data_IF_963007205893
#
_entry.id   IF_963007205893
#
_cell.length_a   1.000
_cell.length_b   1.000
_cell.length_c   1.000
_cell.angle_alpha   90.00
_cell.angle_beta   90.00
_cell.angle_gamma   90.00
#
_symmetry.space_group_name_H-M   'P 1'
#
loop_
_entity.id
_entity.type
_entity.pdbx_description
1 polymer ?
#
# COMPACT_ATOMS: atom_id res chain seq x y z
N UNK A 1 -31.33 15.94 2.06
CA UNK A 1 -29.66 15.35 2.83
C UNK A 1 -29.83 13.93 1.68
N UNK A 2 -30.79 13.95 0.52
CA UNK A 2 -30.54 12.88 -0.78
C UNK A 2 -30.10 13.73 -1.99
N UNK A 3 -30.17 14.53 -1.71
CA UNK A 3 -29.54 15.97 -2.95
C UNK A 3 -28.37 15.87 -3.02
N UNK A 4 -27.91 16.00 -1.99
CA UNK A 4 -26.20 16.25 -1.71
C UNK A 4 -25.18 15.17 -2.04
N UNK A 5 -25.85 14.23 -1.25
CA UNK A 5 -24.87 12.47 -2.02
C UNK A 5 -25.01 12.43 -3.49
N UNK A 6 -26.35 12.93 -4.41
CA UNK A 6 -25.91 12.48 -5.99
C UNK A 6 -24.97 13.82 -6.64
N UNK A 7 -24.95 14.81 -6.05
CA UNK A 7 -24.10 15.94 -6.73
C UNK A 7 -22.58 15.73 -6.82
N UNK A 8 -22.22 15.13 -5.84
CA UNK A 8 -21.15 14.32 -4.79
C UNK A 8 -20.21 13.31 -6.21
N UNK A 9 -21.22 12.37 -6.48
CA UNK A 9 -20.59 11.14 -7.16
C UNK A 9 -21.27 11.46 -8.48
N UNK A 10 -21.75 12.58 -8.96
CA UNK A 10 -21.41 12.90 -10.33
C UNK A 10 -20.54 13.50 -10.64
N UNK A 11 -19.43 14.53 -9.83
CA UNK A 11 -18.68 14.92 -9.39
C UNK A 11 -17.42 14.82 -9.97
N UNK A 12 -17.98 13.23 -8.58
CA UNK A 12 -16.54 11.97 -8.92
C UNK A 12 -16.23 11.07 -10.86
N UNK A 13 -17.64 11.06 -11.01
CA UNK A 13 -17.47 10.45 -12.20
C UNK A 13 -17.08 11.77 -13.31
N UNK A 14 -17.68 12.61 -13.05
CA UNK A 14 -16.68 13.71 -14.28
C UNK A 14 -15.00 13.42 -13.88
N UNK A 15 -14.60 13.64 -13.03
CA UNK A 15 -13.39 13.74 -12.80
C UNK A 15 -12.53 12.63 -13.40
N UNK A 16 -12.97 11.32 -13.15
CA UNK A 16 -12.45 9.69 -13.26
C UNK A 16 -12.66 10.19 -14.91
N UNK A 17 -14.16 10.33 -15.88
CA UNK A 17 -14.29 10.12 -17.47
C UNK A 17 -12.71 11.39 -17.76
N UNK A 18 -12.76 12.50 -17.09
CA UNK A 18 -11.62 13.47 -17.45
C UNK A 18 -10.41 12.89 -17.51
N UNK A 19 -9.56 12.05 -16.73
CA UNK A 19 -8.59 11.42 -16.30
C UNK A 19 -8.68 10.40 -17.56
N UNK A 20 -9.94 9.96 -17.52
CA UNK A 20 -9.35 8.72 -18.79
C UNK A 20 -9.44 9.22 -20.12
N UNK A 21 -9.92 10.60 -20.56
CA UNK A 21 -10.03 10.99 -21.78
C UNK A 21 -8.35 11.39 -22.06
N UNK A 22 -7.67 12.50 -20.79
CA UNK A 22 -6.60 12.49 -20.45
C UNK A 22 -5.32 12.14 -20.57
N UNK A 23 -5.80 10.36 -20.13
CA UNK A 23 -4.79 9.43 -19.94
C UNK A 23 -4.44 8.54 -21.26
N UNK A 24 -5.83 8.20 -21.93
CA UNK A 24 -5.59 7.49 -23.23
C UNK A 24 -4.78 8.17 -24.35
N UNK A 25 -4.85 9.81 -24.59
CA UNK A 25 -4.60 10.49 -25.16
C UNK A 25 -2.91 10.52 -24.46
N UNK A 26 -2.66 10.66 -23.57
CA UNK A 26 -1.22 10.72 -23.05
C UNK A 26 -0.18 9.03 -23.77
N UNK A 27 -0.97 8.43 -23.83
CA UNK A 27 -0.40 7.15 -23.65
C UNK A 27 -0.38 6.48 -25.40
N UNK A 28 -1.21 7.27 -26.59
CA UNK A 28 -0.89 7.48 -27.31
C UNK A 28 -1.90 6.02 -28.28
N UNK A 29 -2.86 5.66 -27.26
CA UNK A 29 -3.89 4.00 -27.19
C UNK A 29 -4.53 4.50 -28.78
N UNK A 30 -4.74 6.05 -28.94
CA UNK A 30 -5.65 6.26 -30.14
C UNK A 30 -4.94 6.35 -31.49
N UNK A 31 -3.16 6.33 -31.32
CA UNK A 31 -3.01 6.41 -33.02
C UNK A 31 -3.23 4.92 -33.45
N UNK A 32 -3.28 5.30 -35.00
CA UNK A 32 -3.33 4.25 -35.87
C UNK A 32 -2.89 3.29 -35.75
N UNK A 33 -1.39 3.53 -35.31
CA UNK A 33 -1.10 2.71 -35.34
C UNK A 33 0.00 2.58 -33.52
N UNK A 34 -0.55 1.33 -32.88
CA UNK A 34 0.61 1.35 -31.34
C UNK A 34 1.43 1.50 -30.79
N UNK A 35 2.05 2.21 -31.15
CA UNK A 35 3.81 2.16 -30.56
C UNK A 35 4.63 2.10 -32.28
N UNK A 36 3.59 2.65 -33.39
CA UNK A 36 4.82 2.86 -34.62
C UNK A 36 4.97 1.38 -35.02
N UNK A 37 4.13 0.39 -34.40
CA UNK A 37 4.30 -1.30 -34.49
C UNK A 37 3.40 -1.57 -35.66
N UNK A 38 3.40 -2.71 -35.99
CA UNK A 38 2.45 -3.93 -37.18
C UNK A 38 1.75 -4.33 -36.27
N UNK A 39 1.37 -4.51 -34.71
CA UNK A 39 0.63 -5.25 -33.98
C UNK A 39 -0.75 -4.20 -33.66
N UNK A 40 -1.66 -4.39 -33.30
CA UNK A 40 -2.58 -3.50 -32.87
C UNK A 40 -2.36 -3.75 -30.87
N UNK A 41 -3.58 -2.77 -30.48
CA UNK A 41 -3.17 -2.95 -28.73
C UNK A 41 -3.08 -4.34 -27.91
N UNK A 42 -3.91 -4.71 -28.76
CA UNK A 42 -5.09 -5.98 -28.09
C UNK A 42 -3.31 -7.48 -28.45
N UNK A 43 -2.93 -7.29 -29.67
CA UNK A 43 -1.90 -8.35 -30.07
C UNK A 43 -0.52 -7.69 -29.47
N UNK A 44 -0.63 -6.37 -28.90
CA UNK A 44 0.88 -6.36 -28.18
C UNK A 44 0.69 -6.44 -27.07
N UNK A 45 -0.81 -6.30 -26.01
CA UNK A 45 -0.95 -6.63 -25.23
C UNK A 45 -0.82 -8.18 -24.89
N UNK A 46 -1.16 -9.27 -26.00
CA UNK A 46 -1.28 -10.67 -25.63
C UNK A 46 0.45 -11.41 -26.14
N UNK A 47 1.16 -10.06 -26.71
CA UNK A 47 2.65 -10.54 -26.78
C UNK A 47 3.65 -10.40 -25.62
N UNK A 48 3.19 -9.16 -24.93
CA UNK A 48 3.59 -8.80 -23.34
C UNK A 48 3.07 -9.66 -22.56
N UNK A 49 2.06 -10.41 -22.48
CA UNK A 49 2.10 -11.18 -21.48
C UNK A 49 2.79 -12.54 -21.64
N UNK A 50 2.76 -13.18 -22.91
CA UNK A 50 3.55 -14.27 -23.19
C UNK A 50 5.01 -13.98 -23.41
N UNK A 51 5.85 -12.73 -23.55
CA UNK A 51 6.96 -12.13 -23.41
C UNK A 51 7.64 -12.51 -21.30
N UNK A 52 6.62 -11.84 -20.94
CA UNK A 52 6.87 -11.79 -19.65
C UNK A 52 6.47 -13.76 -18.16
N UNK A 53 6.38 -14.56 -19.25
CA UNK A 53 6.27 -15.53 -18.45
C UNK A 53 6.41 -16.69 -19.72
N UNK A 54 7.06 -17.44 -19.25
CA UNK A 54 7.17 -19.10 -19.77
C UNK A 54 6.07 -19.69 -20.84
N UNK A 55 5.01 -19.41 -20.25
CA UNK A 55 3.82 -19.88 -20.73
C UNK A 55 2.50 -19.34 -19.89
N UNK A 56 1.32 -19.60 -20.85
CA UNK A 56 -0.01 -19.48 -20.55
C UNK A 56 -0.75 -20.10 -21.21
N UNK A 57 -2.09 -20.38 -20.75
CA UNK A 57 -3.18 -21.07 -21.63
C UNK A 57 -4.19 -19.49 -22.06
N UNK A 58 -4.67 -20.30 -22.84
CA UNK A 58 -5.80 -19.46 -23.83
C UNK A 58 -6.76 -19.07 -22.47
N UNK A 59 -7.01 -19.61 -21.64
CA UNK A 59 -8.35 -18.93 -20.77
C UNK A 59 -7.40 -18.42 -19.59
N UNK A 60 -6.76 -18.49 -19.13
CA UNK A 60 -5.81 -16.76 -18.73
C UNK A 60 -5.76 -16.23 -18.86
N UNK A 61 -5.33 -15.88 -20.41
CA UNK A 61 -4.95 -14.86 -21.29
C UNK A 61 -6.51 -14.09 -21.88
N UNK A 62 -7.53 -14.99 -21.80
CA UNK A 62 -8.82 -14.08 -21.90
C UNK A 62 -9.02 -13.51 -20.70
N UNK A 63 -8.89 -14.37 -19.74
CA UNK A 63 -9.76 -13.84 -18.54
C UNK A 63 -8.64 -12.29 -18.02
N UNK A 64 -7.24 -12.58 -18.05
CA UNK A 64 -6.59 -11.29 -17.40
C UNK A 64 -6.29 -10.44 -18.81
N UNK A 65 -6.68 -10.37 -20.02
CA UNK A 65 -6.88 -9.53 -21.06
C UNK A 65 -8.20 -9.12 -21.11
N UNK A 66 -9.07 -9.32 -19.76
CA UNK A 66 -10.99 -9.13 -20.27
C UNK A 66 -10.77 -8.95 -22.02
N UNK A 67 -10.50 -10.51 -22.53
CA UNK A 67 -10.98 -10.15 -24.25
C UNK A 67 -11.90 -11.81 -24.03
N UNK A 68 -12.63 -11.27 -25.31
CA UNK A 68 -14.52 -12.47 -25.80
C UNK A 68 -13.01 -13.34 -26.17
N UNK A 69 -13.32 -14.82 -25.72
CA UNK A 69 -12.71 -16.02 -26.34
C UNK A 69 -12.10 -16.37 -27.43
N UNK A 70 -13.47 -16.19 -28.12
CA UNK A 70 -13.51 -16.80 -29.63
C UNK A 70 -12.32 -15.10 -30.32
N UNK A 71 -12.31 -13.91 -29.86
CA UNK A 71 -11.58 -12.88 -30.63
C UNK A 71 -10.18 -13.33 -30.19
N UNK A 72 -9.82 -13.71 -29.17
CA UNK A 72 -8.69 -14.50 -28.64
C UNK A 72 -8.06 -15.26 -29.73
N UNK A 73 -8.91 -16.66 -29.83
CA UNK A 73 -8.83 -17.60 -29.88
C UNK A 73 -8.08 -17.38 -31.74
N UNK A 74 -8.74 -16.60 -32.37
CA UNK A 74 -8.23 -15.79 -33.64
C UNK A 74 -7.06 -15.52 -34.14
N UNK A 75 -7.20 -14.33 -33.17
CA UNK A 75 -5.65 -13.69 -32.69
C UNK A 75 -4.54 -14.91 -32.36
N UNK A 76 -4.80 -15.61 -31.64
CA UNK A 76 -3.59 -16.41 -31.65
C UNK A 76 -3.32 -17.58 -32.49
N UNK A 77 -4.70 -18.42 -33.66
CA UNK A 77 -4.25 -18.39 -34.51
C UNK A 77 -3.43 -17.85 -35.62
N UNK A 78 -3.37 -16.06 -35.85
CA UNK A 78 -2.93 -15.34 -36.73
C UNK A 78 -1.45 -15.50 -36.06
N UNK A 79 -1.31 -15.46 -35.07
CA UNK A 79 0.05 -15.29 -34.50
C UNK A 79 0.99 -16.92 -34.37
N UNK A 80 -0.04 -17.71 -34.49
CA UNK A 80 0.76 -19.71 -34.92
C UNK A 80 1.26 -19.58 -36.77
N UNK A 81 0.24 -18.86 -37.25
CA UNK A 81 0.36 -19.01 -38.66
C UNK A 81 1.74 -18.12 -39.06
N UNK A 82 2.04 -16.72 -38.43
CA UNK A 82 2.95 -15.86 -38.64
C UNK A 82 4.64 -16.78 -37.83
N UNK A 83 4.17 -17.73 -37.15
CA UNK A 83 5.45 -18.37 -36.35
C UNK A 83 5.90 -17.56 -35.16
N UNK A 84 4.69 -16.84 -34.66
CA UNK A 84 4.95 -15.90 -33.31
C UNK A 84 5.11 -16.58 -32.02
N UNK A 85 4.39 -17.73 -32.10
CA UNK A 85 3.93 -18.68 -30.57
C UNK A 85 4.10 -20.07 -31.13
N UNK A 86 3.78 -20.75 -30.18
CA UNK A 86 4.16 -22.18 -30.48
C UNK A 86 3.22 -22.52 -29.41
N UNK A 87 2.38 -23.86 -29.64
CA UNK A 87 1.53 -24.31 -28.73
C UNK A 87 1.87 -25.84 -28.20
N UNK A 88 1.85 -26.43 -27.05
CA UNK A 88 2.21 -27.20 -25.97
C UNK A 88 1.25 -28.34 -25.36
N UNK A 89 1.50 -29.17 -25.33
CA UNK A 89 0.59 -30.45 -23.85
C UNK A 89 1.33 -29.63 -22.98
N UNK A 90 0.76 -28.91 -22.00
CA UNK A 90 1.01 -28.81 -20.51
C UNK A 90 1.59 -30.04 -19.73
N UNK A 91 2.84 -29.62 -19.09
CA UNK A 91 3.20 -30.29 -18.57
C UNK A 91 2.87 -31.21 -16.91
N UNK A 92 2.31 -30.29 -16.64
CA UNK A 92 1.20 -30.57 -15.30
C UNK A 92 -0.21 -30.90 -15.59
N UNK A 93 -0.51 -30.87 -16.75
CA UNK A 93 -2.06 -31.67 -17.29
C UNK A 93 -2.23 -31.09 -18.41
N UNK A 94 -1.70 -32.57 -19.30
CA UNK A 94 -1.77 -32.85 -20.69
C UNK A 94 -2.74 -32.38 -21.54
N UNK A 95 -3.92 -33.00 -20.35
CA UNK A 95 -5.16 -31.93 -21.00
C UNK A 95 -5.49 -30.62 -21.71
N UNK A 96 -4.46 -29.95 -21.15
CA UNK A 96 -4.26 -28.71 -21.40
C UNK A 96 -3.35 -28.12 -22.56
N UNK A 97 -3.40 -26.96 -23.10
CA UNK A 97 -2.50 -26.35 -24.22
C UNK A 97 -1.96 -25.33 -23.34
N UNK A 98 -0.75 -25.08 -23.15
CA UNK A 98 0.07 -24.10 -23.02
C UNK A 98 0.85 -22.88 -24.32
N UNK A 99 0.94 -21.75 -24.31
CA UNK A 99 1.16 -21.12 -25.22
C UNK A 99 2.30 -20.67 -24.89
N UNK A 100 3.60 -20.52 -26.07
CA UNK A 100 4.70 -19.77 -25.65
C UNK A 100 5.24 -19.47 -26.93
N UNK A 101 5.78 -18.14 -26.66
CA UNK A 101 6.31 -16.90 -27.57
C UNK A 101 7.94 -18.11 -28.25
N UNK A 102 7.95 -18.01 -29.83
CA UNK A 102 8.81 -18.45 -30.19
C UNK A 102 10.09 -17.44 -30.33
N UNK A 103 11.08 -18.19 -30.52
CA UNK A 103 12.38 -17.07 -30.68
C UNK A 103 11.76 -15.85 -31.92
N UNK A 104 10.83 -16.26 -32.69
CA UNK A 104 10.39 -15.35 -33.55
C UNK A 104 9.57 -14.58 -33.07
N UNK A 105 8.95 -14.80 -32.51
CA UNK A 105 7.92 -13.89 -31.46
C UNK A 105 8.55 -12.97 -30.91
N UNK A 106 9.35 -13.55 -30.35
CA UNK A 106 10.36 -12.62 -28.93
C UNK A 106 11.16 -11.31 -29.95
N UNK A 107 11.90 -11.80 -31.01
CA UNK A 107 12.41 -10.70 -31.61
C UNK A 107 11.51 -9.46 -32.40
N UNK A 108 10.08 -10.04 -33.22
CA UNK A 108 9.24 -9.70 -33.08
C UNK A 108 8.71 -8.66 -32.25
N UNK A 109 8.49 -8.56 -30.96
CA UNK A 109 8.07 -8.13 -29.50
C UNK A 109 9.10 -7.20 -29.48
N UNK A 110 10.54 -7.46 -29.56
CA UNK A 110 11.35 -6.73 -28.92
C UNK A 110 11.32 -4.88 -29.12
N UNK A 111 11.15 -4.63 -29.96
CA UNK A 111 11.09 -3.53 -30.44
C UNK A 111 9.79 -3.02 -29.98
N UNK A 112 8.34 -3.68 -29.96
CA UNK A 112 7.79 -3.35 -29.52
C UNK A 112 7.54 -2.48 -27.99
N UNK A 113 8.09 -3.47 -27.01
CA UNK A 113 8.70 -3.39 -25.55
C UNK A 113 9.70 -2.16 -25.57
N UNK A 114 10.54 -2.13 -26.41
CA UNK A 114 11.80 -1.09 -26.02
C UNK A 114 10.89 0.25 -26.24
N UNK A 115 10.11 0.61 -27.65
CA UNK A 115 9.04 1.68 -27.63
C UNK A 115 8.23 2.11 -26.60
N UNK A 116 7.87 0.98 -25.86
CA UNK A 116 6.78 1.19 -24.82
C UNK A 116 7.69 2.14 -23.84
N UNK A 117 8.65 1.35 -23.63
CA UNK A 117 9.45 1.69 -22.36
C UNK A 117 10.13 3.35 -22.49
N UNK A 118 10.68 3.20 -23.59
CA UNK A 118 11.22 4.52 -24.52
C UNK A 118 10.22 5.78 -24.27
N UNK A 119 8.56 5.49 -24.58
CA UNK A 119 7.48 6.38 -24.73
C UNK A 119 7.42 6.57 -22.88
N UNK A 120 7.26 5.77 -21.93
CA UNK A 120 7.22 5.93 -20.59
C UNK A 120 8.24 7.05 -20.01
N UNK A 121 9.75 6.16 -20.25
CA UNK A 121 10.57 7.26 -20.10
C UNK A 121 10.51 8.83 -20.33
N UNK A 122 10.26 8.74 -21.67
CA UNK A 122 10.20 10.21 -21.90
C UNK A 122 8.94 11.00 -21.79
N UNK A 123 8.22 10.48 -20.97
CA UNK A 123 6.79 10.76 -20.10
C UNK A 123 7.44 11.44 -18.82
N UNK A 124 8.27 10.49 -18.05
CA UNK A 124 8.98 10.78 -16.52
C UNK A 124 10.18 11.63 -17.02
N UNK A 125 10.81 11.68 -17.89
CA UNK A 125 12.14 12.68 -18.04
C UNK A 125 12.02 14.36 -17.53
N UNK A 126 10.76 15.10 -17.96
CA UNK A 126 10.58 16.36 -17.60
C UNK A 126 10.07 16.58 -15.90
N UNK A 127 10.30 15.12 -15.19
CA UNK A 127 9.52 15.29 -14.06
C UNK A 127 10.88 15.21 -12.92
N UNK A 128 10.83 16.19 -11.52
CA UNK A 128 11.93 15.52 -10.72
C UNK A 128 11.75 14.09 -10.10
N UNK A 129 12.54 13.59 -9.63
CA UNK A 129 12.70 12.24 -8.68
C UNK A 129 11.42 12.28 -8.11
N UNK A 130 11.34 13.49 -7.34
CA UNK A 130 9.86 13.18 -5.75
C UNK A 130 8.80 13.08 -6.81
N UNK A 131 7.93 14.06 -7.71
CA UNK A 131 7.45 13.72 -8.65
C UNK A 131 7.03 12.57 -9.57
N UNK A 132 7.94 11.81 -9.95
CA UNK A 132 8.28 10.55 -10.55
C UNK A 132 7.36 9.19 -9.67
N UNK A 133 8.32 9.51 -8.34
CA UNK A 133 7.30 8.97 -7.14
C UNK A 133 6.29 8.88 -6.55
N UNK A 134 6.11 10.09 -7.23
CA UNK A 134 4.60 10.44 -6.44
C UNK A 134 3.74 9.93 -7.82
N UNK A 135 3.78 9.89 -9.04
CA UNK A 135 3.17 9.31 -10.29
C UNK A 135 3.22 7.80 -10.14
N UNK A 136 4.16 7.31 -9.76
CA UNK A 136 4.45 5.85 -9.47
C UNK A 136 3.69 5.11 -8.51
N UNK A 137 3.29 5.82 -7.11
CA UNK A 137 2.74 5.43 -5.83
C UNK A 137 1.18 5.96 -6.22
N UNK A 138 0.63 7.02 -6.85
CA UNK A 138 -0.92 7.06 -7.72
C UNK A 138 -1.17 6.16 -8.84
N UNK A 139 -0.22 5.97 -9.67
CA UNK A 139 -0.76 4.47 -10.60
C UNK A 139 -0.55 3.27 -9.29
N UNK A 140 0.01 2.86 -8.57
CA UNK A 140 -0.27 2.13 -7.69
C UNK A 140 -1.57 1.84 -6.75
N UNK A 141 -1.91 2.91 -6.16
CA UNK A 141 -3.09 3.61 -5.73
C UNK A 141 -4.19 3.51 -6.44
N UNK A 142 -4.43 3.52 -8.24
CA UNK A 142 -5.03 3.00 -9.07
C UNK A 142 -5.76 1.88 -9.18
N UNK A 143 -4.73 0.90 -9.13
CA UNK A 143 -4.34 -0.38 -9.51
C UNK A 143 -5.09 -1.23 -8.77
N UNK A 144 -4.44 -0.67 -7.23
CA UNK A 144 -5.00 -1.18 -5.96
C UNK A 144 -6.84 -1.17 -5.58
N UNK A 145 -7.24 0.13 -6.03
CA UNK A 145 -8.67 0.60 -5.84
C UNK A 145 -9.52 -0.06 -7.05
N UNK A 146 -9.03 -0.39 -8.34
CA UNK A 146 -9.84 -0.68 -9.11
C UNK A 146 -9.51 -1.88 -9.46
N UNK A 147 -8.50 -2.98 -9.35
CA UNK A 147 -8.31 -3.84 -9.18
C UNK A 147 -9.10 -4.97 -8.68
N UNK A 148 -9.80 -6.33 -9.46
CA UNK A 148 -10.69 -7.19 -9.12
C UNK A 148 -10.30 -8.02 -7.99
N UNK A 149 -8.59 -8.14 -7.79
CA UNK A 149 -8.39 -9.20 -6.50
C UNK A 149 -7.56 -8.07 -5.43
N UNK A 150 -7.88 -8.45 -4.29
CA UNK A 150 -7.44 -7.90 -3.05
C UNK A 150 -5.85 -8.35 -3.70
N UNK A 151 -4.51 -7.79 -3.07
CA UNK A 151 -3.04 -7.64 -3.87
C UNK A 151 -2.85 -8.90 -3.37
N UNK A 152 -2.48 -10.09 -4.18
CA UNK A 152 -2.13 -11.71 -3.76
C UNK A 152 -1.22 -12.04 -3.18
N UNK A 153 -0.36 -11.03 -2.75
CA UNK A 153 0.38 -11.20 -1.95
C UNK A 153 0.64 -10.37 -0.83
N UNK A 154 0.52 -10.62 0.74
CA UNK A 154 0.99 -9.63 1.80
C UNK A 154 1.89 -8.54 1.43
N UNK A 155 1.17 -7.27 0.91
CA UNK A 155 2.38 -6.04 1.22
C UNK A 155 3.40 -6.53 1.80
N UNK A 156 4.79 -6.71 1.57
CA UNK A 156 5.87 -6.88 2.50
C UNK A 156 5.72 -5.24 2.93
N UNK A 157 5.69 -5.46 4.32
CA UNK A 157 6.28 -3.92 4.89
C UNK A 157 7.26 -4.51 5.39
N UNK A 158 8.40 -3.11 5.27
CA UNK A 158 9.54 -3.02 6.62
C UNK A 158 9.13 -2.24 7.65
N UNK A 159 9.95 -2.72 8.89
CA UNK A 159 10.02 -1.52 10.34
C UNK A 159 11.94 -1.26 9.95
N UNK A 160 11.85 0.29 9.76
CA UNK A 160 12.56 0.83 10.20
C UNK A 160 12.93 1.87 11.04
N UNK A 161 14.15 2.31 11.97
CA UNK A 161 13.82 3.29 12.49
C UNK A 161 13.38 4.56 12.05
N UNK A 162 13.45 5.56 13.00
CA UNK A 162 13.10 6.96 12.60
C UNK A 162 13.64 7.67 11.82
N UNK A 163 13.46 8.56 10.97
CA UNK A 163 14.32 9.77 10.18
C UNK A 163 14.00 11.13 10.10
N UNK A 164 14.62 12.09 9.58
CA UNK A 164 14.23 13.53 9.36
C UNK A 164 12.80 13.57 8.39
N UNK A 165 11.88 13.83 8.73
CA UNK A 165 10.72 14.29 8.48
C UNK A 165 9.46 13.17 8.69
N UNK A 166 9.62 11.89 9.79
CA UNK A 166 8.56 10.99 9.98
C UNK A 166 8.09 11.76 11.21
N UNK A 167 8.87 12.20 12.24
CA UNK A 167 8.15 12.85 13.12
C UNK A 167 7.06 13.93 12.82
N UNK A 168 7.27 14.75 11.37
CA UNK A 168 6.01 15.82 11.07
C UNK A 168 4.70 14.68 10.29
N UNK A 169 5.21 13.49 9.76
CA UNK A 169 4.38 12.74 8.90
C UNK A 169 3.60 12.17 10.35
N UNK A 170 3.95 11.42 11.42
CA UNK A 170 3.36 10.89 12.06
C UNK A 170 2.11 12.23 12.71
N UNK A 171 3.03 13.33 13.55
CA UNK A 171 1.89 14.18 13.54
C UNK A 171 0.28 14.68 12.68
N UNK A 172 1.14 14.75 11.92
CA UNK A 172 -0.06 15.13 10.39
C UNK A 172 -0.97 13.88 10.85
N UNK A 173 -0.63 12.90 10.33
CA UNK A 173 -1.33 11.68 9.78
C UNK A 173 -2.44 11.28 11.12
N UNK A 174 -1.65 11.48 12.61
CA UNK A 174 -2.51 11.32 14.02
C UNK A 174 -3.58 12.25 13.89
N UNK A 175 -3.08 13.71 13.56
CA UNK A 175 -3.88 14.42 14.22
C UNK A 175 -5.37 14.49 13.18
N UNK A 176 -4.99 13.79 11.76
CA UNK A 176 -5.99 14.10 10.76
C UNK A 176 -6.82 12.78 10.78
N UNK A 177 -6.32 11.75 10.83
CA UNK A 177 -6.96 10.33 11.30
C UNK A 177 -8.18 10.66 12.36
N UNK A 178 -7.27 10.72 13.49
CA UNK A 178 -8.07 10.91 14.81
C UNK A 178 -9.72 11.99 14.95
N UNK A 179 -9.07 13.07 14.17
CA UNK A 179 -10.34 13.81 13.96
C UNK A 179 -11.41 12.99 13.24
N UNK A 180 -11.12 12.47 11.73
CA UNK A 180 -12.14 11.80 10.82
C UNK A 180 -12.45 10.51 11.53
N UNK A 181 -11.99 9.77 12.48
CA UNK A 181 -12.14 8.61 12.54
C UNK A 181 -13.73 8.93 14.04
N UNK A 182 -12.94 9.45 15.15
CA UNK A 182 -13.67 9.50 16.15
C UNK A 182 -14.15 11.33 16.20
N UNK A 183 -13.91 12.45 15.98
CA UNK A 183 -13.97 13.53 15.95
C UNK A 183 -13.09 14.46 16.68
N UNK A 184 -12.20 14.06 17.44
CA UNK A 184 -11.19 14.96 18.15
C UNK A 184 -10.73 16.76 17.49
N UNK A 185 -10.45 16.97 18.17
CA UNK A 185 -10.22 18.39 17.99
C UNK A 185 -8.22 18.89 17.66
N UNK A 186 -7.87 19.82 17.50
CA UNK A 186 -6.38 20.11 17.32
C UNK A 186 -5.26 20.10 18.93
N UNK A 187 -6.35 20.01 19.90
CA UNK A 187 -5.58 19.75 21.22
C UNK A 187 -4.95 18.08 21.21
N UNK A 188 -5.55 17.34 20.23
CA UNK A 188 -4.92 15.81 19.88
C UNK A 188 -3.51 16.41 19.42
N UNK A 189 -3.82 16.78 18.21
CA UNK A 189 -2.53 16.96 17.52
C UNK A 189 -1.14 17.88 18.32
N UNK A 190 -1.94 19.00 19.16
CA UNK A 190 -0.96 19.45 19.89
C UNK A 190 0.12 18.62 20.98
N UNK A 191 -1.22 17.83 21.73
CA UNK A 191 -0.72 16.94 22.41
C UNK A 191 0.57 15.66 21.92
N UNK A 192 0.19 15.29 20.36
CA UNK A 192 0.84 14.18 19.61
C UNK A 192 2.84 15.21 19.18
N UNK A 193 1.91 16.19 18.71
CA UNK A 193 3.56 17.46 18.80
C UNK A 193 4.27 17.56 20.14
N UNK A 194 3.98 17.47 21.43
CA UNK A 194 4.71 17.70 22.70
C UNK A 194 5.52 16.29 22.56
N UNK A 195 4.50 15.32 22.66
CA UNK A 195 5.44 13.47 23.03
C UNK A 195 6.36 13.79 22.13
N UNK A 196 6.30 14.04 20.95
CA UNK A 196 7.30 13.70 19.66
C UNK A 196 8.49 14.59 19.94
N UNK A 197 8.02 16.42 19.97
CA UNK A 197 9.01 16.42 20.22
C UNK A 197 9.67 16.63 21.37
N UNK A 198 9.33 16.14 22.28
CA UNK A 198 10.09 15.19 23.93
C UNK A 198 10.80 14.76 23.30
N UNK A 199 10.34 13.68 22.49
CA UNK A 199 10.99 12.18 22.64
C UNK A 199 12.65 12.65 21.37
N UNK A 200 12.60 13.82 20.32
CA UNK A 200 13.41 13.89 19.66
C UNK A 200 14.56 14.33 20.35
N UNK A 201 14.45 15.23 21.51
CA UNK A 201 15.12 16.38 22.24
C UNK A 201 15.39 15.63 23.01
N UNK A 202 15.24 14.61 23.98
CA UNK A 202 15.93 13.86 24.87
C UNK A 202 15.82 12.26 24.87
N UNK A 203 16.17 11.93 23.32
CA UNK A 203 16.14 10.38 22.69
C UNK A 203 17.48 9.71 23.65
N UNK A 204 17.33 8.70 23.90
CA UNK A 204 18.41 7.94 24.46
C UNK A 204 18.51 6.34 23.73
N UNK A 205 19.05 6.37 22.27
CA UNK A 205 19.27 5.40 21.90
C UNK A 205 19.78 3.81 22.51
N UNK A 206 19.99 4.39 23.52
CA UNK A 206 20.15 2.96 24.71
C UNK A 206 19.23 2.58 25.33
N UNK A 207 18.20 3.23 25.27
CA UNK A 207 16.95 3.06 26.31
C UNK A 207 15.41 3.16 25.30
N UNK A 208 15.44 3.70 24.31
CA UNK A 208 14.38 4.02 23.36
C UNK A 208 14.83 3.77 21.97
N UNK A 209 13.19 3.65 21.27
CA UNK A 209 13.32 3.66 20.24
C UNK A 209 11.65 3.56 19.50
N UNK A 210 12.15 4.53 18.17
CA UNK A 210 10.89 4.33 17.07
C UNK A 210 10.94 3.26 16.29
N UNK A 211 9.80 3.12 15.81
CA UNK A 211 10.25 2.12 14.64
C UNK A 211 8.74 2.98 13.53
N UNK A 212 9.01 3.09 12.68
CA UNK A 212 8.31 3.20 11.43
C UNK A 212 7.95 2.15 10.18
N UNK A 213 6.70 2.01 9.86
CA UNK A 213 6.39 1.05 9.11
C UNK A 213 6.14 1.61 7.94
N UNK A 214 7.02 0.90 6.83
CA UNK A 214 6.60 1.79 5.46
C UNK A 214 6.33 0.27 4.88
N UNK A 215 5.27 0.22 3.42
CA UNK A 215 4.27 -0.23 2.71
C UNK A 215 4.41 0.06 1.26
N UNK A 216 5.26 -0.38 0.53
CA UNK A 216 4.49 0.26 -0.95
C UNK A 216 5.94 1.62 -1.13
N UNK A 217 6.81 1.57 -0.45
CA UNK A 217 7.65 3.13 -0.43
C UNK A 217 6.69 4.18 0.40
N UNK A 218 5.20 3.66 0.98
CA UNK A 218 4.68 4.76 1.88
C UNK A 218 4.86 4.94 3.43
N UNK A 219 5.33 5.67 4.03
CA UNK A 219 4.90 5.21 5.76
C UNK A 219 3.32 4.80 5.82
N UNK A 220 3.41 3.54 6.33
CA UNK A 220 1.71 3.80 7.07
C UNK A 220 1.66 2.93 8.34
N UNK A 221 2.52 3.59 9.14
CA UNK A 221 2.65 3.36 10.38
C UNK A 221 3.95 3.45 11.71
N UNK A 222 3.55 3.56 12.92
CA UNK A 222 4.53 3.93 14.08
C UNK A 222 3.81 3.61 14.82
N UNK A 223 5.18 3.34 16.37
CA UNK A 223 5.30 3.43 17.43
C UNK A 223 6.55 3.70 18.28
N UNK A 224 5.81 4.53 19.17
CA UNK A 224 7.04 4.43 20.54
C UNK A 224 7.65 3.81 21.03
N UNK A 225 8.81 3.63 21.97
CA UNK A 225 8.79 3.52 23.21
C UNK A 225 9.86 4.05 23.99
N UNK A 226 9.30 4.59 24.39
CA UNK A 226 10.18 6.29 25.76
C UNK A 226 10.59 5.18 27.10
N UNK A 227 11.73 6.02 27.86
CA UNK A 227 12.21 5.49 28.70
C UNK A 227 11.02 6.53 30.16
N UNK A 228 10.61 5.78 30.91
CA UNK A 228 9.61 6.58 31.82
C UNK A 228 10.04 6.57 33.50
N UNK A 229 11.14 5.21 33.63
CA UNK A 229 12.53 5.26 34.58
C UNK A 229 13.38 4.34 34.47
N UNK A 230 14.26 3.61 35.44
CA UNK A 230 15.13 2.95 35.11
C UNK A 230 14.38 1.17 35.05
N UNK A 231 13.60 1.17 35.42
CA UNK A 231 12.17 -0.20 35.21
C UNK A 231 11.18 -0.03 34.60
N UNK A 232 10.77 0.87 34.16
CA UNK A 232 9.90 1.22 33.33
C UNK A 232 9.47 1.69 31.54
N UNK A 233 9.26 1.42 30.91
CA UNK A 233 8.82 1.64 29.94
C UNK A 233 8.17 2.41 29.30
N UNK A 234 7.43 2.80 28.41
CA UNK A 234 6.20 3.57 27.95
C UNK A 234 6.17 3.35 26.67
N UNK A 235 4.79 2.43 25.95
CA UNK A 235 4.62 2.42 24.91
C UNK A 235 3.75 3.52 24.33
N UNK A 236 3.45 4.60 23.40
CA UNK A 236 3.45 5.93 22.88
C UNK A 236 3.16 5.23 21.47
N UNK A 237 2.00 6.24 21.22
CA UNK A 237 1.74 6.86 19.36
C UNK A 237 1.74 5.55 18.68
N UNK A 238 1.46 3.97 19.11
CA UNK A 238 0.85 3.34 18.06
C UNK A 238 -0.30 3.55 17.06
N UNK A 239 0.12 3.90 15.86
CA UNK A 239 -0.63 4.39 14.78
C UNK A 239 -0.45 3.42 13.74
N UNK A 240 -1.77 2.95 12.64
CA UNK A 240 -1.48 1.68 11.46
C UNK A 240 -2.82 2.73 10.75
N UNK A 241 -2.59 2.97 9.18
CA UNK A 241 -3.00 3.54 8.24
C UNK A 241 -4.24 2.59 7.90
N UNK A 242 -5.63 3.48 7.93
CA UNK A 242 -6.42 2.35 7.63
C UNK A 242 -6.68 1.42 6.47
N UNK A 243 -5.85 2.35 5.26
CA UNK A 243 -5.21 1.06 4.06
C UNK A 243 -4.41 -0.41 4.39
N UNK A 244 -3.70 -0.05 5.77
CA UNK A 244 -2.71 -1.12 5.82
C UNK A 244 -3.29 -1.95 7.18
N UNK A 245 -4.31 -1.26 7.65
CA UNK A 245 -5.22 -2.18 8.64
C UNK A 245 -5.30 -4.21 7.95
N UNK A 246 -5.16 -4.41 8.92
CA UNK A 246 -5.63 -6.22 8.65
C UNK A 246 -4.71 -6.92 8.38
N UNK A 247 -2.79 -6.41 8.16
CA UNK A 247 -2.09 -7.01 7.89
C UNK A 247 -1.32 -7.31 8.77
N UNK A 248 -1.45 -7.40 9.82
CA UNK A 248 -1.33 -8.10 11.41
C UNK A 248 0.31 -6.74 12.34
N UNK A 249 0.33 -5.48 11.13
CA UNK A 249 1.00 -4.49 11.39
C UNK A 249 1.65 -3.64 12.95
N UNK A 250 0.01 -3.80 13.58
CA UNK A 250 -0.29 -3.20 14.74
C UNK A 250 0.46 -4.14 15.77
N UNK A 251 0.03 -5.81 15.62
CA UNK A 251 0.08 -6.45 16.37
C UNK A 251 1.98 -6.76 16.31
N UNK A 252 2.65 -6.64 15.52
CA UNK A 252 3.92 -6.73 14.86
C UNK A 252 4.81 -5.37 15.92
N UNK A 253 4.59 -4.12 15.51
CA UNK A 253 4.68 -3.07 16.45
C UNK A 253 4.78 -3.05 17.43
N UNK A 254 3.71 -4.07 17.91
CA UNK A 254 3.74 -4.02 20.10
C UNK A 254 4.83 -5.07 20.09
N UNK A 255 4.63 -6.11 19.16
CA UNK A 255 5.65 -7.23 19.20
C UNK A 255 7.20 -6.45 19.64
N UNK A 256 7.74 -5.58 19.04
CA UNK A 256 8.45 -5.30 18.59
C UNK A 256 9.25 -4.36 19.99
N UNK A 257 8.29 -3.93 20.42
CA UNK A 257 8.07 -3.02 21.55
C UNK A 257 8.26 -3.95 22.82
N UNK A 258 8.05 -5.04 23.39
CA UNK A 258 7.54 -5.70 24.48
C UNK A 258 8.92 -6.34 24.03
N UNK A 259 9.76 -7.10 22.77
CA UNK A 259 10.99 -7.60 22.66
C UNK A 259 11.91 -6.14 23.09
N UNK A 260 11.96 -5.32 22.14
CA UNK A 260 13.01 -4.33 22.49
C UNK A 260 13.07 -3.76 23.90
N UNK A 261 12.00 -3.85 24.79
CA UNK A 261 11.81 -3.43 26.44
C UNK A 261 12.31 -4.29 27.54
N UNK A 262 12.25 -5.76 26.99
CA UNK A 262 12.89 -6.92 27.81
C UNK A 262 14.32 -7.03 27.57
N UNK A 263 15.17 -6.48 26.11
CA UNK A 263 16.68 -6.61 25.63
C UNK A 263 16.77 -5.52 26.23
N UNK A 264 16.19 -4.54 26.79
CA UNK A 264 16.85 -3.52 27.54
C UNK A 264 16.85 -3.51 29.16
N UNK A 265 16.33 -4.53 29.44
CA UNK A 265 16.61 -4.76 31.22
C UNK A 265 15.31 -3.92 31.93
N UNK A 266 14.30 -3.47 31.06
CA UNK A 266 12.70 -3.14 31.74
C UNK A 266 12.36 -4.24 32.24
N UNK A 267 11.21 -3.77 33.56
CA UNK A 267 10.65 -4.88 34.02
C UNK A 267 8.95 -4.53 33.62
N UNK A 268 8.53 -3.38 33.68
CA UNK A 268 7.33 -3.44 33.02
C UNK A 268 7.20 -2.13 32.06
N UNK A 269 6.40 -3.01 31.73
CA UNK A 269 5.61 -1.64 29.48
C UNK A 269 4.70 -1.31 30.04
N UNK A 270 4.51 0.03 29.85
CA UNK A 270 3.20 0.93 30.44
C UNK A 270 2.74 1.41 29.15
N UNK A 271 1.56 1.20 28.97
CA UNK A 271 0.80 2.45 27.99
C UNK A 271 -0.26 3.26 28.18
N UNK A 272 -1.23 4.31 27.86
CA UNK A 272 -2.24 5.51 28.01
C UNK A 272 -3.03 5.20 26.57
N UNK A 273 -4.29 4.95 26.51
CA UNK A 273 -5.19 5.08 25.84
C UNK A 273 -6.44 5.24 26.31
N UNK A 274 -7.79 5.46 25.44
CA UNK A 274 -8.78 5.81 25.76
C UNK A 274 -10.21 4.27 25.12
N UNK A 275 -10.73 4.54 25.89
CA UNK A 275 -11.77 2.74 25.86
C UNK A 275 -12.06 2.88 24.37
N UNK A 276 -12.34 4.13 23.84
CA UNK A 276 -13.21 4.00 22.66
C UNK A 276 -12.38 3.13 21.46
N UNK A 277 -10.77 3.33 21.65
CA UNK A 277 -10.14 2.48 20.61
C UNK A 277 -9.75 0.91 20.59
N UNK A 278 -10.74 0.71 20.23
CA UNK A 278 -11.00 -1.07 20.59
C UNK A 278 -10.13 -1.41 20.02
N UNK A 279 -9.30 -1.26 18.84
CA UNK A 279 -8.97 -2.07 18.38
C UNK A 279 -7.26 -2.03 18.75
N UNK A 280 -6.75 -0.64 19.35
CA UNK A 280 -5.62 -1.07 19.86
C UNK A 280 -5.39 -1.89 21.21
N UNK A 281 -7.00 -2.11 21.53
CA UNK A 281 -7.00 -2.29 23.50
C UNK A 281 -6.62 -4.21 23.06
N UNK A 282 -7.40 -4.30 21.73
CA UNK A 282 -7.20 -5.98 21.15
C UNK A 282 -5.87 -6.49 21.43
N UNK A 283 -5.25 -5.45 20.51
CA UNK A 283 -3.55 -6.20 20.38
C UNK A 283 -3.08 -5.84 21.92
N UNK A 284 -3.36 -5.26 23.16
CA UNK A 284 -2.99 -4.92 24.20
C UNK A 284 -3.19 -6.09 24.87
N UNK A 285 -4.31 -6.53 24.87
CA UNK A 285 -4.95 -7.40 25.70
C UNK A 285 -4.40 -8.88 25.33
N UNK A 286 -4.14 -9.37 23.76
CA UNK A 286 -3.75 -10.30 22.80
C UNK A 286 -2.02 -10.50 23.41
N UNK A 287 -1.36 -9.26 23.89
CA UNK A 287 -0.35 -9.61 24.17
C UNK A 287 0.15 -9.58 25.82
N UNK A 288 -0.95 -9.48 26.75
CA UNK A 288 -0.96 -10.21 27.98
C UNK A 288 -0.95 -8.77 28.98
N UNK A 289 -1.03 -7.41 28.39
CA UNK A 289 -1.28 -5.79 29.15
C UNK A 289 -2.32 -6.33 29.75
N UNK A 290 -2.30 -5.76 31.19
CA UNK A 290 -3.85 -5.69 31.81
C UNK A 290 -3.77 -3.93 32.12
N UNK A 291 -5.45 -3.96 32.14
CA UNK A 291 -5.59 -2.39 32.60
C UNK A 291 -5.65 -2.30 33.95
N UNK A 292 -5.00 -1.54 34.63
CA UNK A 292 -4.56 -1.38 35.94
C UNK A 292 -5.44 0.31 36.31
N UNK A 293 -5.75 0.72 36.03
CA UNK A 293 -6.40 2.14 35.60
C UNK A 293 -7.68 2.77 34.54
N UNK A 294 -8.58 3.34 35.15
CA UNK A 294 -9.31 4.12 33.98
C UNK A 294 -9.92 5.03 35.24
N UNK A 295 -10.65 6.14 34.29
CA UNK A 295 -10.99 7.55 34.91
C UNK A 295 -11.32 8.19 33.77
N UNK A 296 -12.62 8.63 34.19
CA UNK A 296 -13.26 10.05 33.19
C UNK A 296 -12.12 11.14 33.00
N UNK A 297 -12.24 11.42 31.24
CA UNK A 297 -11.94 12.99 31.22
C UNK A 297 -12.12 13.66 30.03
N UNK A 298 -12.29 14.87 30.32
CA UNK A 298 -13.08 16.06 28.96
C UNK A 298 -11.09 15.85 28.32
N UNK A 299 -11.00 15.43 27.02
CA UNK A 299 -10.06 15.92 26.42
C UNK A 299 -10.26 15.94 24.66
N UNK A 300 -10.08 16.65 23.58
CA UNK A 300 -9.83 16.41 22.39
C UNK A 300 -11.12 16.85 22.41
N UNK A 301 -12.05 17.80 22.69
CA UNK A 301 -13.33 18.11 22.66
C UNK A 301 -14.36 17.25 23.15
N UNK A 302 -14.20 15.92 23.54
CA UNK A 302 -15.09 14.96 23.93
C UNK A 302 -14.71 14.50 25.29
N UNK A 303 -15.69 13.56 26.00
CA UNK A 303 -15.64 13.29 27.42
C UNK A 303 -15.11 11.48 26.90
N UNK A 304 -14.21 11.36 27.67
CA UNK A 304 -13.22 9.99 27.03
C UNK A 304 -13.08 9.28 28.46
N UNK A 305 -12.76 7.88 28.56
CA UNK A 305 -12.41 7.30 29.41
C UNK A 305 -10.64 6.64 29.10
N UNK A 306 -9.90 7.60 30.13
CA UNK A 306 -8.36 7.52 30.01
C UNK A 306 -8.30 6.06 30.35
N UNK A 307 -7.49 5.07 29.90
CA UNK A 307 -7.40 3.28 30.48
C UNK A 307 -5.49 3.86 30.37
N UNK A 308 -4.79 3.36 31.99
CA UNK A 308 -3.52 2.95 31.82
C UNK A 308 -3.48 1.14 31.82
N UNK A 309 -2.67 0.82 31.14
CA UNK A 309 -2.28 -0.40 31.46
C UNK A 309 -0.75 -0.65 31.00
N UNK A 310 -0.68 -2.18 31.29
CA UNK A 310 0.84 -2.44 32.46
C UNK A 310 1.04 -3.90 31.69
N UNK A 311 2.00 -4.56 30.99
CA UNK A 311 2.87 -5.69 31.14
C UNK A 311 4.14 -5.44 31.90
N UNK A 312 3.92 -7.02 32.56
CA UNK A 312 5.23 -7.37 33.27
C UNK A 312 6.14 -7.69 32.49
N UNK A 313 7.21 -7.87 32.45
CA UNK A 313 8.12 -8.03 31.28
C UNK A 313 9.01 -9.12 31.81
#
# INVERSE_FOLDING_TARGET
>A
MVAESNDSVDARVAAIRAFNRFYTGKIGVLDEHFLRSDFSLAEGRVLYELAHRETASAAELARELALDPGYLSRLLAAFEKRGLISRKPSLADGRQTVIALTKKGRAAFAPLDRESAEAVAAMLAPLSDSDQQRLVAATGTIATLLGDEPPSSPSSYILRAHQPGDIGWVTHRQGKLYAEEYGWDETYEALVADILSAFVKNFDRSRERAWIVEMDGAIVGSVFLVKQSDEVAKLRLLYVEPAARGHGIGTRLVEECVAFARGKGYRTLTLWTNDILASARRIYEGHGFRLISQGRHKSFGKDLVGQTWELTL
#
